data_IF_433061495878
#
_entry.id   IF_433061495878
#
_cell.length_a   1.000
_cell.length_b   1.000
_cell.length_c   1.000
_cell.angle_alpha   90.00
_cell.angle_beta   90.00
_cell.angle_gamma   90.00
#
_symmetry.space_group_name_H-M   'P 1'
#
loop_
_entity.id
_entity.type
_entity.pdbx_description
1 polymer ?
#
# COMPACT_ATOMS: atom_id res chain seq x y z
N UNK A 1 17.35 -13.65 -17.29
CA UNK A 1 18.04 -12.51 -18.13
C UNK A 1 17.64 -10.84 -17.76
N UNK A 2 18.90 -10.38 -18.19
CA UNK A 2 18.87 -9.11 -17.93
C UNK A 2 18.95 -8.36 -19.34
N UNK A 3 17.24 -7.94 -19.56
CA UNK A 3 17.22 -6.96 -20.91
C UNK A 3 17.63 -5.39 -20.63
N UNK A 4 18.31 -5.37 -22.14
CA UNK A 4 19.07 -3.69 -21.32
C UNK A 4 17.63 -2.82 -21.74
N UNK A 5 17.56 -1.65 -21.11
CA UNK A 5 16.42 -1.09 -20.89
C UNK A 5 17.00 -0.34 -22.41
N UNK A 6 15.53 0.34 -23.18
CA UNK A 6 15.79 1.17 -24.42
C UNK A 6 16.50 2.36 -24.41
N UNK A 7 17.32 3.03 -25.45
CA UNK A 7 18.09 3.82 -25.14
C UNK A 7 17.61 5.26 -24.60
N UNK A 8 15.65 5.60 -24.91
CA UNK A 8 14.95 6.88 -24.64
C UNK A 8 15.36 6.47 -23.21
N UNK A 9 15.22 5.51 -22.47
CA UNK A 9 14.60 5.20 -21.05
C UNK A 9 16.23 5.91 -20.23
N UNK A 10 17.21 5.02 -20.84
CA UNK A 10 18.51 5.26 -20.48
C UNK A 10 18.90 6.92 -20.79
N UNK A 11 18.41 7.49 -21.77
CA UNK A 11 18.91 8.73 -22.06
C UNK A 11 17.94 9.61 -20.74
N UNK A 12 16.70 9.45 -20.89
CA UNK A 12 15.90 10.07 -19.76
C UNK A 12 16.60 10.47 -18.15
N UNK A 13 16.56 8.71 -18.14
CA UNK A 13 16.97 8.58 -16.54
C UNK A 13 18.22 9.43 -16.60
N UNK A 14 19.34 8.95 -17.27
CA UNK A 14 20.70 9.79 -17.11
C UNK A 14 20.39 11.23 -16.73
N UNK A 15 19.39 11.98 -17.23
CA UNK A 15 19.22 13.34 -17.19
C UNK A 15 18.69 13.79 -15.68
N UNK A 16 18.19 12.78 -15.35
CA UNK A 16 16.86 12.56 -13.89
C UNK A 16 18.56 12.68 -12.80
N UNK A 17 19.44 11.59 -13.48
CA UNK A 17 20.33 11.77 -12.47
C UNK A 17 21.63 12.30 -11.84
N UNK A 18 21.81 12.82 -13.64
CA UNK A 18 22.69 14.18 -13.03
C UNK A 18 22.63 15.17 -12.60
N UNK A 19 21.02 15.58 -12.47
CA UNK A 19 20.06 16.35 -11.54
C UNK A 19 20.56 16.34 -10.02
N UNK A 20 21.76 15.79 -9.46
CA UNK A 20 21.68 15.99 -7.80
C UNK A 20 21.25 16.34 -6.77
N UNK A 21 21.82 17.84 -6.99
CA UNK A 21 20.82 19.01 -6.40
C UNK A 21 18.98 18.93 -6.27
N UNK A 22 18.61 18.70 -7.40
CA UNK A 22 17.48 18.71 -7.43
C UNK A 22 16.50 17.38 -6.80
N UNK A 23 17.56 16.25 -6.88
CA UNK A 23 17.13 14.95 -6.34
C UNK A 23 17.40 15.16 -5.05
N UNK A 24 18.35 15.93 -3.98
CA UNK A 24 18.58 15.15 -2.46
C UNK A 24 17.78 16.82 -2.14
N UNK A 25 17.81 17.66 -2.62
CA UNK A 25 17.14 18.88 -1.98
C UNK A 25 15.34 19.01 -2.01
N UNK A 26 14.87 18.97 -3.35
CA UNK A 26 13.94 18.49 -3.56
C UNK A 26 13.01 17.18 -3.78
N UNK A 27 13.60 16.10 -4.97
CA UNK A 27 12.18 14.96 -4.66
C UNK A 27 12.68 14.26 -3.48
N UNK A 28 13.31 13.84 -3.11
CA UNK A 28 13.99 12.92 -2.47
C UNK A 28 13.28 13.45 -0.42
N UNK A 29 12.91 14.72 -0.34
CA UNK A 29 12.57 15.31 1.07
C UNK A 29 11.32 15.35 0.75
N UNK A 30 10.79 15.36 -0.23
CA UNK A 30 9.19 16.01 -0.63
C UNK A 30 8.36 14.56 -0.51
N UNK A 31 8.90 13.37 -1.43
CA UNK A 31 8.37 11.87 -1.77
C UNK A 31 8.67 11.17 -0.05
N UNK A 32 9.49 11.73 0.89
CA UNK A 32 9.77 10.97 2.49
C UNK A 32 8.64 11.73 3.26
N UNK A 33 8.16 12.55 2.60
CA UNK A 33 7.09 13.26 3.32
C UNK A 33 5.73 13.05 3.17
N UNK A 34 5.77 12.77 1.77
CA UNK A 34 4.19 12.55 0.98
C UNK A 34 4.06 10.97 1.66
N UNK A 35 5.19 10.56 1.68
CA UNK A 35 5.11 8.43 1.66
C UNK A 35 4.61 8.25 3.18
N UNK A 36 5.14 9.11 4.41
CA UNK A 36 4.84 9.06 6.02
C UNK A 36 3.41 9.68 5.90
N UNK A 37 3.02 10.98 5.26
CA UNK A 37 1.60 11.33 5.69
C UNK A 37 0.87 10.42 5.54
N UNK A 38 1.25 9.53 4.33
CA UNK A 38 -0.27 8.59 3.62
C UNK A 38 -0.16 7.27 4.51
N UNK A 39 1.49 7.19 5.22
CA UNK A 39 1.34 5.91 6.17
C UNK A 39 0.78 6.32 7.01
N UNK A 40 0.85 7.03 7.59
CA UNK A 40 0.19 7.63 9.26
C UNK A 40 -1.17 7.57 8.97
N UNK A 41 -1.78 8.26 8.14
CA UNK A 41 -3.08 7.98 8.13
C UNK A 41 -3.88 6.53 8.15
N UNK A 42 -3.25 5.79 7.66
CA UNK A 42 -3.26 4.14 7.17
C UNK A 42 -3.66 3.70 8.49
N UNK A 43 -2.20 4.10 9.21
CA UNK A 43 -1.67 3.47 10.51
C UNK A 43 -2.85 3.94 11.96
N UNK A 44 -3.30 5.12 11.94
CA UNK A 44 -4.04 5.93 12.65
C UNK A 44 -5.78 5.74 12.46
N UNK A 45 -6.03 5.28 11.36
CA UNK A 45 -7.14 4.70 10.57
C UNK A 45 -7.05 2.92 11.17
N UNK A 46 -6.35 1.93 10.89
CA UNK A 46 -5.83 0.46 11.41
C UNK A 46 -5.90 0.91 13.18
N UNK A 47 -5.61 2.03 14.16
CA UNK A 47 -5.61 1.64 15.31
C UNK A 47 -6.83 2.12 15.86
N UNK A 48 -7.37 2.96 14.95
CA UNK A 48 -8.96 3.60 15.47
C UNK A 48 -9.87 2.12 15.32
N UNK A 49 -9.23 1.28 14.33
CA UNK A 49 -10.34 0.59 14.39
C UNK A 49 -9.99 -1.32 15.22
N UNK A 50 -9.23 -0.89 15.79
CA UNK A 50 -8.18 -2.24 16.72
C UNK A 50 -7.65 -3.47 15.64
N UNK A 51 -6.92 -2.95 14.27
CA UNK A 51 -7.10 -3.82 13.36
C UNK A 51 -5.29 -3.67 13.47
N UNK A 52 -4.56 -4.74 13.39
CA UNK A 52 -3.62 -5.21 13.88
C UNK A 52 -2.83 -5.30 12.76
N UNK A 53 -0.84 -4.61 12.95
CA UNK A 53 -0.52 -4.16 11.43
C UNK A 53 1.07 -4.65 11.74
N UNK A 54 1.72 -4.99 10.70
CA UNK A 54 3.13 -4.59 10.80
C UNK A 54 3.78 -3.64 10.71
N UNK A 55 4.42 -2.87 11.84
CA UNK A 55 4.71 -1.70 11.91
C UNK A 55 5.65 -1.41 10.75
N UNK A 56 5.49 -0.42 9.53
CA UNK A 56 6.09 -0.22 8.81
C UNK A 56 7.26 0.57 8.81
N UNK A 57 8.79 0.23 8.51
CA UNK A 57 9.52 0.70 8.51
C UNK A 57 10.25 1.98 7.46
N UNK A 58 10.13 1.67 6.10
CA UNK A 58 9.83 1.73 4.75
C UNK A 58 9.13 1.36 3.85
N UNK A 59 8.60 1.67 2.45
CA UNK A 59 8.32 1.04 1.40
C UNK A 59 7.15 2.25 1.40
N UNK A 60 6.10 1.31 0.40
CA UNK A 60 4.66 1.58 0.01
C UNK A 60 3.34 1.39 0.39
N UNK A 61 3.28 0.27 1.42
CA UNK A 61 2.32 -0.27 1.94
C UNK A 61 2.53 -0.60 3.19
N UNK A 62 1.59 -1.35 4.09
CA UNK A 62 1.05 -2.00 5.35
C UNK A 62 0.58 -2.99 5.24
N UNK A 63 1.18 -3.94 5.76
CA UNK A 63 0.60 -5.06 5.89
C UNK A 63 -0.39 -5.45 7.49
N UNK A 64 -1.28 -5.55 6.99
CA UNK A 64 -2.73 -5.20 8.21
C UNK A 64 -3.11 -6.75 8.51
N UNK A 65 -3.99 -7.46 9.80
CA UNK A 65 -4.36 -8.30 9.82
C UNK A 65 -5.70 -8.24 10.09
N UNK A 66 -6.65 -8.67 9.06
CA UNK A 66 -8.05 -8.53 8.78
C UNK A 66 -8.64 -10.06 9.58
N UNK A 67 -8.22 -10.97 9.89
CA UNK A 67 -9.21 -12.03 10.41
C UNK A 67 -9.82 -11.94 11.12
N UNK A 68 -9.95 -11.15 12.10
CA UNK A 68 -11.33 -11.15 12.80
C UNK A 68 -12.49 -10.41 11.91
N UNK A 69 -12.34 -10.15 10.78
CA UNK A 69 -13.61 -9.52 9.78
C UNK A 69 -14.01 -10.77 9.22
N UNK A 70 -13.24 -11.96 9.33
CA UNK A 70 -13.52 -13.22 8.26
C UNK A 70 -14.21 -14.16 9.17
N UNK A 71 -15.68 -14.64 7.88
CA UNK A 71 -16.47 -15.68 8.47
C UNK A 71 -15.73 -16.61 8.70
N UNK A 72 -14.63 -17.22 8.28
CA UNK A 72 -14.01 -18.53 8.62
C UNK A 72 -12.61 -18.22 8.40
N UNK A 73 -11.70 -18.66 9.34
CA UNK A 73 -9.54 -18.65 9.31
C UNK A 73 -9.61 -19.73 8.66
N UNK A 74 -10.06 -19.53 7.19
CA UNK A 74 -9.40 -20.54 5.92
C UNK A 74 -8.62 -19.16 4.65
N UNK A 75 -8.37 -19.68 3.59
CA UNK A 75 -8.36 -18.99 2.41
C UNK A 75 -9.39 -18.50 1.78
N UNK A 76 -10.66 -19.20 1.90
CA UNK A 76 -12.10 -18.75 1.12
C UNK A 76 -12.69 -17.79 1.99
N UNK A 77 -12.53 -17.84 3.46
CA UNK A 77 -12.99 -17.12 4.38
C UNK A 77 -12.17 -15.52 3.71
N UNK A 78 -10.80 -15.42 3.35
CA UNK A 78 -10.26 -14.47 3.05
C UNK A 78 -10.63 -14.06 1.76
N UNK A 79 -10.72 -14.54 0.99
CA UNK A 79 -11.87 -14.54 -0.68
C UNK A 79 -12.74 -14.08 -0.49
N UNK A 80 -13.67 -14.36 0.21
CA UNK A 80 -14.77 -13.94 0.79
C UNK A 80 -15.03 -12.23 1.37
N UNK A 81 -13.78 -12.23 1.78
CA UNK A 81 -13.67 -10.57 2.66
C UNK A 81 -13.03 -9.87 1.31
N UNK A 82 -11.96 -10.34 1.06
CA UNK A 82 -11.78 -9.73 -0.64
C UNK A 82 -12.30 -9.35 -1.32
N UNK A 83 -13.31 -9.96 -1.52
CA UNK A 83 -14.64 -9.94 -2.41
C UNK A 83 -15.60 -8.50 -2.01
N UNK A 84 -16.05 -8.62 -0.61
CA UNK A 84 -16.60 -7.09 0.28
C UNK A 84 -15.62 -6.05 -0.07
N UNK A 85 -14.01 -6.23 0.00
CA UNK A 85 -13.81 -4.52 0.04
C UNK A 85 -13.87 -3.87 -1.85
N UNK A 86 -13.91 -5.21 -2.95
CA UNK A 86 -13.81 -4.97 -3.91
C UNK A 86 -15.53 -4.46 -4.40
N UNK A 87 -16.23 -5.02 -4.14
CA UNK A 87 -18.01 -4.17 -3.76
C UNK A 87 -17.83 -3.22 -3.14
N UNK A 88 -17.23 -2.86 -2.57
CA UNK A 88 -17.11 -1.07 -1.78
C UNK A 88 -15.85 -0.14 -2.40
N UNK A 89 -15.51 -0.78 -3.50
CA UNK A 89 -14.41 -0.39 -4.69
C UNK A 89 -13.10 0.22 -4.21
N UNK A 90 -13.08 -0.90 -3.04
CA UNK A 90 -11.67 -1.06 -2.37
C UNK A 90 -11.05 -1.99 -2.59
N UNK A 91 -9.31 -1.52 -3.75
CA UNK A 91 -8.72 -3.14 -3.76
C UNK A 91 -7.53 -2.79 -3.14
N UNK A 92 -7.24 -3.81 -2.20
CA UNK A 92 -6.36 -4.02 -1.51
C UNK A 92 -5.63 -5.71 -1.85
N UNK A 93 -4.42 -6.37 -1.65
CA UNK A 93 -4.01 -7.00 -2.16
C UNK A 93 -4.54 -8.28 -1.11
N UNK A 94 -4.57 -9.40 -1.13
CA UNK A 94 -5.19 -10.23 -0.05
C UNK A 94 -3.68 -11.02 0.07
N UNK A 95 -3.85 -11.69 1.33
CA UNK A 95 -2.31 -12.83 1.78
C UNK A 95 -2.15 -13.89 0.96
N UNK A 96 -3.26 -14.59 0.35
CA UNK A 96 -3.46 -15.57 -0.97
C UNK A 96 -1.99 -15.13 -2.17
N UNK A 97 -2.80 -13.54 -2.87
CA UNK A 97 -2.31 -13.00 -3.73
C UNK A 97 -0.37 -12.76 -3.26
N UNK A 98 -0.14 -12.08 -2.41
CA UNK A 98 1.23 -12.02 -1.67
C UNK A 98 1.84 -13.27 -1.25
N UNK A 99 1.31 -14.53 -0.99
CA UNK A 99 1.30 -15.86 -0.39
C UNK A 99 1.84 -15.17 1.25
N UNK A 100 1.19 -15.08 1.66
CA UNK A 100 1.16 -14.70 3.27
C UNK A 100 1.51 -16.22 3.97
N UNK A 101 2.17 -16.34 4.96
CA UNK A 101 1.74 -17.85 5.83
C UNK A 101 0.78 -18.01 6.31
N UNK A 102 -0.33 -17.05 6.71
CA UNK A 102 -1.59 -16.97 7.24
C UNK A 102 -2.85 -16.51 6.42
N UNK A 103 -3.81 -17.10 6.43
CA UNK A 103 -4.91 -16.44 6.13
C UNK A 103 -5.36 -15.12 6.67
N UNK A 104 -6.30 -13.70 6.72
CA UNK A 104 -6.37 -12.91 6.65
C UNK A 104 -5.49 -11.26 7.18
N UNK A 105 -3.95 -11.87 6.43
CA UNK A 105 -3.09 -10.28 5.96
C UNK A 105 -3.86 -10.29 4.76
N UNK A 106 -3.42 -8.87 4.91
CA UNK A 106 -4.10 -7.80 3.32
C UNK A 106 -2.75 -6.78 3.66
N UNK A 107 -2.26 -6.58 1.97
CA UNK A 107 -1.60 -5.73 1.75
C UNK A 107 -2.07 -4.53 1.34
N UNK A 108 -1.26 -3.22 2.06
CA UNK A 108 -2.95 -1.98 1.37
C UNK A 108 -0.88 -1.27 0.90
N UNK A 109 -1.34 -0.83 -0.56
CA UNK A 109 -0.60 0.40 -1.04
C UNK A 109 -1.58 1.54 -0.94
N UNK A 110 -0.52 2.36 -0.62
CA UNK A 110 -0.96 3.92 -0.18
C UNK A 110 0.15 4.70 -1.15
N UNK A 111 0.92 4.90 -1.97
CA UNK A 111 1.64 5.78 -3.25
C UNK A 111 1.18 5.80 -4.07
N UNK A 112 0.60 4.65 -4.19
CA UNK A 112 -0.42 5.04 -5.87
C UNK A 112 -1.55 5.81 -5.82
N UNK A 113 -2.31 6.25 -4.89
CA UNK A 113 -3.24 7.13 -4.91
C UNK A 113 -3.16 8.23 -4.30
N UNK A 114 -4.01 9.36 -4.91
CA UNK A 114 -4.32 10.96 -4.40
C UNK A 114 -4.61 10.83 -2.61
N UNK A 115 -4.21 11.80 -1.79
CA UNK A 115 -4.32 11.70 -0.33
C UNK A 115 -6.43 11.94 -0.03
N UNK A 116 -6.71 12.54 -1.33
CA UNK A 116 -8.31 12.40 -1.42
C UNK A 116 -8.93 10.87 -1.80
N UNK A 117 -8.44 10.56 -2.34
CA UNK A 117 -9.05 8.70 -2.54
C UNK A 117 -8.20 8.51 -1.24
N UNK A 118 -7.32 8.76 -0.73
CA UNK A 118 -7.19 7.38 0.78
C UNK A 118 -8.19 7.85 1.51
N UNK A 119 -8.68 9.32 2.21
CA UNK A 119 -9.45 9.46 2.98
C UNK A 119 -10.93 9.14 2.64
N UNK A 120 -11.17 8.84 1.53
CA UNK A 120 -12.36 8.15 1.12
C UNK A 120 -12.58 6.81 1.54
N UNK A 121 -11.12 6.13 1.36
CA UNK A 121 -11.20 4.74 1.44
C UNK A 121 -11.62 4.36 3.13
N UNK A 122 -10.38 5.59 4.28
CA UNK A 122 -10.79 5.09 4.87
C UNK A 122 -12.12 5.39 6.09
N UNK A 123 -12.90 5.97 5.11
CA UNK A 123 -14.33 6.29 5.95
C UNK A 123 -15.38 5.87 5.38
N UNK A 124 -15.09 4.44 4.60
CA UNK A 124 -15.83 3.09 4.04
C UNK A 124 -16.04 2.60 5.67
N UNK A 125 -17.45 2.46 5.90
CA UNK A 125 -18.28 1.49 7.15
C UNK A 125 -18.35 0.24 6.20
N UNK A 126 -17.33 -0.80 6.76
CA UNK A 126 -17.73 -1.97 6.84
C UNK A 126 -18.90 -3.09 7.09
N UNK A 127 -19.82 -2.43 8.11
CA UNK A 127 -20.77 -2.70 8.44
C UNK A 127 -21.81 -3.20 7.70
#
# INVERSE_FOLDING_TARGET
MFHQPNCVTQFIMRHFLDDKDWFEQIYLPENLCRLKSARDRIISFLESQGIPYVRPRAGFYILADFSKFMDEQSIEGERRLCERFIRKKVLINSGEEIKAPKSGWFRIVFSSISPSTLEKCIQINFN
#
